data_IF_226439215183
#
_entry.id   IF_226439215183
#
_cell.length_a   1.000
_cell.length_b   1.000
_cell.length_c   1.000
_cell.angle_alpha   90.00
_cell.angle_beta   90.00
_cell.angle_gamma   90.00
#
_symmetry.space_group_name_H-M   'P 1'
#
loop_
_entity.id
_entity.type
_entity.pdbx_description
1 polymer ?
#
# COMPACT_ATOMS: atom_id res chain seq x y z
N UNK A 1 -5.47 29.68 2.75
CA UNK A 1 -5.57 29.33 1.95
C UNK A 1 -6.82 28.29 2.29
N UNK A 2 -8.00 28.27 1.55
CA UNK A 2 -9.66 27.74 1.67
C UNK A 2 -9.12 26.27 1.95
N UNK A 3 -9.54 25.44 3.19
CA UNK A 3 -9.47 23.75 2.93
C UNK A 3 -10.61 23.14 1.97
N UNK A 4 -9.87 23.57 1.26
CA UNK A 4 -10.27 22.42 -0.53
C UNK A 4 -10.18 21.09 -0.07
N UNK A 5 -11.21 20.49 0.48
CA UNK A 5 -11.13 19.09 0.81
C UNK A 5 -10.68 18.14 -0.51
N UNK A 6 -9.71 17.55 -0.28
CA UNK A 6 -9.01 16.63 -1.63
C UNK A 6 -9.41 15.42 -1.56
N UNK A 7 -9.22 14.92 -2.46
CA UNK A 7 -9.46 15.60 -4.34
C UNK A 7 -10.37 16.46 -4.54
N UNK A 8 -10.20 17.22 -5.42
CA UNK A 8 -11.26 18.05 -5.78
C UNK A 8 -12.26 17.09 -6.77
N UNK A 9 -12.82 18.03 -7.50
CA UNK A 9 -14.60 17.19 -7.96
C UNK A 9 -14.08 16.69 -9.28
N UNK A 10 -12.92 16.57 -9.36
CA UNK A 10 -12.41 16.13 -10.88
C UNK A 10 -11.50 14.60 -10.58
N UNK A 11 -11.10 14.83 -9.10
CA UNK A 11 -10.19 13.65 -8.95
C UNK A 11 -8.85 14.21 -8.47
N UNK A 12 -8.87 15.32 -8.21
CA UNK A 12 -7.28 16.40 -8.89
C UNK A 12 -6.58 16.66 -7.22
N UNK A 13 -5.35 15.97 -6.69
CA UNK A 13 -4.61 16.63 -5.89
C UNK A 13 -3.36 17.34 -6.23
N UNK A 14 -4.42 18.97 -6.31
CA UNK A 14 -3.49 19.80 -6.96
C UNK A 14 -3.52 19.36 -8.80
N UNK A 15 -2.19 19.04 -8.83
CA UNK A 15 -2.50 18.76 -10.37
C UNK A 15 -2.21 17.03 -10.89
N UNK A 16 -2.12 16.33 -9.37
CA UNK A 16 -2.23 15.25 -9.59
C UNK A 16 -3.42 14.35 -9.63
N UNK A 17 -3.20 13.20 -9.94
CA UNK A 17 -4.88 12.06 -10.08
C UNK A 17 -5.59 12.49 -11.07
N UNK A 18 -6.57 12.80 -11.05
CA UNK A 18 -7.79 12.79 -12.36
C UNK A 18 -8.11 11.28 -13.12
N UNK A 19 -8.63 11.86 -14.34
CA UNK A 19 -8.98 10.14 -15.35
C UNK A 19 -8.26 10.23 -16.47
N UNK A 20 -7.09 9.65 -16.27
CA UNK A 20 -6.27 9.13 -17.78
C UNK A 20 -6.70 7.84 -18.33
N UNK A 21 -7.88 7.56 -18.81
CA UNK A 21 -8.33 6.62 -19.51
C UNK A 21 -9.35 6.18 -20.93
N UNK A 22 -9.02 5.39 -21.52
CA UNK A 22 -10.04 5.44 -22.68
C UNK A 22 -11.56 5.71 -22.58
N UNK A 23 -12.21 6.03 -23.15
CA UNK A 23 -13.50 6.73 -23.26
C UNK A 23 -14.42 5.46 -22.86
N UNK A 24 -14.44 4.27 -23.33
CA UNK A 24 -14.82 3.33 -22.37
C UNK A 24 -14.96 3.01 -21.33
N UNK A 25 -14.05 3.35 -21.01
CA UNK A 25 -13.81 3.35 -18.78
C UNK A 25 -15.02 4.60 -18.24
N UNK A 26 -14.74 5.74 -18.95
CA UNK A 26 -15.61 6.76 -18.11
C UNK A 26 -17.12 6.28 -17.62
N UNK A 27 -17.65 6.13 -18.06
CA UNK A 27 -19.17 5.59 -17.30
C UNK A 27 -19.08 4.37 -16.22
N UNK A 28 -18.41 3.92 -16.24
CA UNK A 28 -17.82 2.84 -15.16
C UNK A 28 -17.35 3.82 -13.78
N UNK A 29 -16.79 4.27 -14.24
CA UNK A 29 -15.91 5.32 -12.99
C UNK A 29 -16.66 6.47 -12.83
N UNK A 30 -17.18 6.84 -13.23
CA UNK A 30 -18.60 8.07 -13.00
C UNK A 30 -19.58 7.04 -12.03
N UNK A 31 -20.34 5.87 -13.11
CA UNK A 31 -20.64 5.04 -12.00
C UNK A 31 -20.45 4.71 -10.44
N UNK A 32 -19.40 4.26 -10.35
CA UNK A 32 -18.74 4.27 -8.77
C UNK A 32 -18.07 5.14 -8.19
N UNK A 33 -17.68 6.52 -8.69
CA UNK A 33 -17.46 7.39 -8.16
C UNK A 33 -18.94 8.23 -7.53
N UNK A 34 -19.90 7.88 -8.23
CA UNK A 34 -21.69 8.18 -7.44
C UNK A 34 -22.01 7.12 -6.41
N UNK A 35 -21.82 5.74 -6.82
CA UNK A 35 -22.19 4.91 -5.76
C UNK A 35 -21.12 5.50 -4.44
N UNK A 36 -19.97 5.42 -4.71
CA UNK A 36 -18.98 5.77 -3.43
C UNK A 36 -19.46 7.15 -2.34
N UNK A 37 -19.84 7.65 -3.28
CA UNK A 37 -20.41 9.52 -2.64
C UNK A 37 -21.67 8.48 -1.83
N UNK A 38 -22.24 8.10 -2.46
CA UNK A 38 -23.64 7.48 -1.86
C UNK A 38 -23.30 6.48 0.20
N UNK A 39 -22.35 6.10 -0.86
CA UNK A 39 -22.53 4.64 0.55
C UNK A 39 -21.42 5.56 1.47
N UNK A 40 -20.57 6.64 1.07
CA UNK A 40 -19.56 6.56 2.38
C UNK A 40 -20.77 7.61 3.41
N UNK A 41 -22.03 7.77 3.40
CA UNK A 41 -22.76 8.45 4.06
C UNK A 41 -23.63 7.45 4.67
N UNK A 42 -23.52 6.15 4.28
CA UNK A 42 -24.67 5.18 4.38
C UNK A 42 -24.43 4.73 5.71
N UNK A 43 -25.51 4.86 7.14
CA UNK A 43 -24.73 4.43 8.17
C UNK A 43 -24.85 2.79 8.07
N UNK A 44 -25.79 2.34 7.77
CA UNK A 44 -25.67 0.81 7.23
C UNK A 44 -24.48 0.33 7.06
N UNK A 45 -24.29 0.67 5.39
CA UNK A 45 -22.56 0.29 4.97
C UNK A 45 -21.50 0.91 5.58
N UNK A 46 -21.12 1.93 6.38
CA UNK A 46 -20.75 2.26 7.44
C UNK A 46 -20.41 1.29 8.56
N UNK A 47 -21.64 0.89 8.73
CA UNK A 47 -21.88 -0.19 10.52
C UNK A 47 -21.59 -1.46 9.87
N UNK A 48 -21.55 -1.89 8.47
CA UNK A 48 -21.49 -3.17 8.35
C UNK A 48 -19.60 -3.01 7.74
N UNK A 49 -19.10 -2.41 7.42
CA UNK A 49 -17.76 -2.11 7.35
C UNK A 49 -16.87 -2.55 8.47
N UNK A 50 -17.15 -1.71 9.61
CA UNK A 50 -16.88 -1.42 10.95
C UNK A 50 -16.73 -2.59 11.86
N UNK A 51 -17.93 -3.79 11.72
CA UNK A 51 -18.11 -4.95 12.14
C UNK A 51 -17.23 -5.79 11.17
N UNK A 52 -17.05 -5.62 9.94
CA UNK A 52 -16.29 -6.40 9.71
C UNK A 52 -14.53 -6.37 9.79
N UNK A 53 -14.40 -5.09 9.70
CA UNK A 53 -13.38 -4.81 9.94
C UNK A 53 -12.75 -5.64 11.95
N UNK A 54 -13.67 -5.45 12.60
CA UNK A 54 -13.50 -5.85 13.98
C UNK A 54 -13.55 -7.15 14.15
N UNK A 55 -14.91 -8.14 13.46
CA UNK A 55 -14.75 -9.17 13.43
C UNK A 55 -14.17 -10.26 12.31
N UNK A 56 -14.19 -10.07 11.34
CA UNK A 56 -13.13 -10.54 10.64
C UNK A 56 -12.05 -10.48 10.00
N UNK A 57 -11.44 -8.97 10.57
CA UNK A 57 -10.11 -8.69 10.34
C UNK A 57 -9.15 -8.45 11.18
N UNK A 58 -10.14 -8.33 12.58
CA UNK A 58 -8.86 -8.54 13.87
C UNK A 58 -9.21 -7.13 14.52
N UNK A 59 -9.40 -5.96 13.98
CA UNK A 59 -9.14 -4.36 14.10
C UNK A 59 -9.56 -4.38 15.68
N UNK A 60 -8.99 -3.30 16.72
CA UNK A 60 -7.73 -2.59 16.07
C UNK A 60 -6.67 -3.53 16.21
N UNK A 61 -5.75 -2.72 15.45
CA UNK A 61 -4.55 -3.72 15.33
C UNK A 61 -3.21 -2.82 16.39
N UNK A 62 -2.71 -3.94 17.11
CA UNK A 62 -1.64 -3.38 18.24
C UNK A 62 -1.16 -1.95 17.98
N UNK A 63 -0.92 -0.88 18.50
CA UNK A 63 0.55 0.16 18.70
C UNK A 63 1.49 -0.57 19.51
N UNK A 64 2.38 -1.21 19.31
CA UNK A 64 3.68 -2.13 20.40
C UNK A 64 4.37 -0.85 20.34
N UNK A 65 5.13 -1.29 21.73
CA UNK A 65 6.46 -0.58 21.99
C UNK A 65 7.57 -1.36 21.58
N UNK A 66 8.66 -1.30 20.77
CA UNK A 66 9.72 -1.75 20.06
C UNK A 66 10.81 -1.67 21.91
N UNK A 67 10.27 -1.83 22.84
CA UNK A 67 11.29 -1.66 23.83
C UNK A 67 12.76 -2.29 24.06
N UNK A 68 13.12 -3.42 23.39
CA UNK A 68 14.29 -3.44 22.95
C UNK A 68 15.21 -2.77 21.71
N UNK A 69 14.30 -2.77 20.86
CA UNK A 69 14.94 -2.26 19.64
C UNK A 69 15.34 -0.38 19.85
N UNK A 70 14.23 -0.01 20.81
CA UNK A 70 14.48 1.46 21.44
C UNK A 70 15.83 1.52 21.96
N UNK A 71 16.03 0.89 23.18
CA UNK A 71 17.57 -0.01 23.97
C UNK A 71 18.23 0.33 22.90
N UNK A 72 18.40 -0.64 21.87
CA UNK A 72 19.33 -0.80 20.87
C UNK A 72 19.95 0.38 20.43
N UNK A 73 18.86 0.83 19.80
CA UNK A 73 19.02 1.82 19.16
C UNK A 73 19.48 3.36 19.66
N UNK A 74 18.93 3.21 20.99
CA UNK A 74 19.03 4.74 21.70
C UNK A 74 17.96 5.71 20.49
N UNK A 75 17.82 6.73 21.70
CA UNK A 75 17.24 8.00 21.08
C UNK A 75 15.92 8.11 21.09
N UNK A 76 14.86 8.10 19.78
CA UNK A 76 13.64 8.29 20.10
C UNK A 76 12.92 6.66 20.51
N UNK A 77 11.68 6.84 20.89
CA UNK A 77 11.20 5.50 21.28
C UNK A 77 10.03 4.80 20.40
N UNK A 78 10.31 3.65 19.99
CA UNK A 78 10.13 3.48 18.92
C UNK A 78 8.45 2.54 19.07
N UNK A 79 7.43 2.73 18.29
CA UNK A 79 6.00 2.18 18.44
C UNK A 79 6.28 1.55 16.93
N UNK A 80 5.44 0.50 17.09
CA UNK A 80 4.82 -0.68 15.61
C UNK A 80 3.09 -0.88 15.83
N UNK A 81 3.05 0.07 14.59
CA UNK A 81 0.96 -0.16 14.16
C UNK A 81 1.65 -1.62 13.62
N UNK A 82 0.82 -2.68 14.19
CA UNK A 82 1.12 -4.18 13.60
C UNK A 82 0.29 -4.46 12.60
N UNK A 83 -0.23 -3.72 11.66
CA UNK A 83 -1.27 -4.42 10.57
C UNK A 83 -0.59 -5.84 9.70
N UNK A 84 0.39 -6.11 10.20
CA UNK A 84 0.97 -7.50 10.25
C UNK A 84 -0.15 -8.85 10.68
N UNK A 85 -0.47 -8.22 11.88
CA UNK A 85 -1.65 -9.11 12.49
C UNK A 85 -2.71 -9.41 12.50
N UNK A 86 -3.11 -8.54 11.20
CA UNK A 86 -4.24 -8.44 10.37
C UNK A 86 -4.42 -9.83 9.87
N UNK A 87 -6.26 -9.72 9.50
CA UNK A 87 -6.19 -11.39 8.83
C UNK A 87 -5.73 -10.80 7.43
N UNK A 88 -5.56 -11.96 6.91
CA UNK A 88 -4.29 -11.85 5.61
C UNK A 88 -2.74 -11.74 5.51
N UNK A 89 -2.34 -11.46 7.06
CA UNK A 89 -1.24 -10.97 7.34
C UNK A 89 -0.46 -9.52 6.75
N UNK A 90 -1.57 -8.27 6.23
CA UNK A 90 -1.54 -7.31 6.09
C UNK A 90 -1.98 -6.34 5.94
N UNK A 91 -2.02 -5.07 5.77
CA UNK A 91 -3.07 -3.61 5.45
C UNK A 91 -3.99 -4.17 4.83
N UNK A 92 -3.66 -4.79 3.64
CA UNK A 92 -4.52 -5.28 2.55
C UNK A 92 -6.15 -5.25 2.90
N UNK A 93 -5.95 -5.95 3.18
CA UNK A 93 -7.90 -6.41 3.71
C UNK A 93 -8.31 -5.19 4.16
N UNK A 94 -7.89 -4.48 4.98
CA UNK A 94 -8.60 -3.54 4.91
C UNK A 94 -9.34 -2.71 3.75
N UNK A 95 -8.88 -2.22 3.15
CA UNK A 95 -9.49 -2.04 1.72
C UNK A 95 -10.14 -2.72 1.16
N UNK A 96 -9.75 -4.02 0.94
CA UNK A 96 -10.41 -4.91 0.13
C UNK A 96 -12.00 -5.67 1.13
N UNK A 97 -11.78 -5.22 1.82
CA UNK A 97 -13.24 -5.44 2.77
C UNK A 97 -13.76 -4.39 2.04
N UNK A 98 -13.76 -2.74 2.32
CA UNK A 98 -14.76 -1.57 1.87
C UNK A 98 -15.51 -2.46 0.17
N UNK A 99 -14.03 -2.57 -0.42
CA UNK A 99 -14.99 -2.41 -1.68
C UNK A 99 -14.98 -3.54 -2.23
N UNK A 100 -15.03 -4.97 -1.24
CA UNK A 100 -15.88 -5.46 -1.67
C UNK A 100 -17.63 -5.50 -1.17
N UNK A 101 -17.77 -5.06 -0.19
CA UNK A 101 -19.17 -4.24 0.10
C UNK A 101 -19.61 -3.43 -0.95
N UNK A 102 -18.78 -2.55 -1.02
CA UNK A 102 -19.06 -1.90 -2.50
C UNK A 102 -19.36 -2.78 -3.79
N UNK A 103 -18.54 -3.32 -3.99
CA UNK A 103 -18.90 -3.83 -5.46
C UNK A 103 -20.25 -5.06 -4.95
N UNK A 104 -21.03 -5.32 -3.95
CA UNK A 104 -21.78 -6.05 -3.91
C UNK A 104 -23.49 -4.91 -3.80
N UNK A 105 -23.10 -3.53 -2.94
CA UNK A 105 -23.97 -2.97 -3.36
C UNK A 105 -24.40 -2.42 -4.86
N UNK A 106 -22.86 -2.10 -5.64
CA UNK A 106 -23.47 -1.82 -7.07
C UNK A 106 -23.71 -3.18 -7.60
N UNK A 107 -23.99 -4.33 -6.96
CA UNK A 107 -24.52 -5.49 -7.84
C UNK A 107 -23.78 -6.52 -8.78
N UNK A 108 -22.25 -6.11 -8.63
CA UNK A 108 -21.17 -6.62 -9.46
C UNK A 108 -21.19 -8.20 -8.96
N UNK A 109 -20.50 -9.30 -9.67
CA UNK A 109 -21.14 -10.24 -9.56
C UNK A 109 -19.37 -10.77 -10.15
N UNK A 110 -18.63 -10.49 -10.41
CA UNK A 110 -17.12 -10.76 -10.94
C UNK A 110 -16.61 -9.48 -10.04
N UNK A 111 -15.15 -10.36 -9.33
CA UNK A 111 -14.19 -9.61 -8.97
C UNK A 111 -12.71 -9.71 -9.93
N UNK A 112 -11.90 -8.55 -9.91
CA UNK A 112 -10.74 -9.10 -10.45
C UNK A 112 -9.60 -7.85 -9.69
N UNK A 113 -8.92 -8.32 -9.63
CA UNK A 113 -7.70 -7.62 -8.70
C UNK A 113 -6.55 -7.45 -9.56
N UNK A 114 -5.44 -7.35 -9.52
CA UNK A 114 -4.07 -6.81 -10.16
C UNK A 114 -2.87 -7.58 -8.78
N UNK A 115 -1.75 -7.90 -8.38
CA UNK A 115 -0.88 -8.26 -7.44
C UNK A 115 0.55 -8.28 -7.80
N UNK A 116 1.59 -7.61 -7.03
CA UNK A 116 3.08 -7.96 -7.15
C UNK A 116 3.66 -9.21 -6.05
N UNK A 117 3.46 -8.49 -4.91
CA UNK A 117 3.80 -9.68 -3.60
C UNK A 117 3.09 -10.80 -3.36
N UNK A 118 1.56 -10.66 -3.70
CA UNK A 118 0.54 -11.43 -3.51
C UNK A 118 -0.04 -11.20 -2.68
N UNK A 119 0.24 -10.45 -1.55
CA UNK A 119 -0.82 -10.01 -0.37
C UNK A 119 -2.02 -9.47 -0.59
N UNK A 120 -1.88 -8.31 -2.19
CA UNK A 120 -3.69 -7.91 -2.52
C UNK A 120 -4.22 -9.00 -3.32
N UNK A 121 -3.90 -9.90 -3.90
CA UNK A 121 -4.32 -11.56 -4.22
C UNK A 121 -5.12 -11.67 -3.18
N UNK A 122 -4.38 -12.35 -2.28
CA UNK A 122 -4.62 -12.87 -0.89
C UNK A 122 -6.17 -12.27 -0.54
N UNK A 123 -6.06 -11.11 -0.07
CA UNK A 123 -6.95 -10.23 0.83
C UNK A 123 -8.30 -10.24 -0.50
N UNK A 124 -7.93 -9.88 -1.91
CA UNK A 124 -9.16 -9.91 -2.48
C UNK A 124 -9.62 -11.22 -2.47
N UNK A 125 -9.14 -12.08 -2.92
CA UNK A 125 -9.62 -13.70 -2.79
C UNK A 125 -9.98 -14.00 -1.48
N UNK A 126 -9.80 -13.71 -0.17
CA UNK A 126 -10.10 -13.79 0.75
C UNK A 126 -11.90 -13.23 1.14
N UNK A 127 -11.79 -12.16 0.73
CA UNK A 127 -13.07 -11.49 0.78
C UNK A 127 -13.87 -11.80 -0.16
N UNK A 128 -13.53 -12.50 -1.54
CA UNK A 128 -14.29 -12.65 -2.82
C UNK A 128 -14.77 -14.64 -2.68
N UNK A 129 -14.30 -14.88 -1.94
CA UNK A 129 -14.80 -16.17 -0.98
C UNK A 129 -15.86 -16.04 -0.30
N UNK A 130 -15.56 -15.30 1.03
CA UNK A 130 -17.03 -14.96 1.82
C UNK A 130 -17.93 -14.37 1.11
N UNK A 131 -17.92 -13.91 0.43
CA UNK A 131 -19.07 -13.34 -0.28
C UNK A 131 -20.02 -13.94 -1.29
N UNK A 132 -18.96 -15.36 -2.04
CA UNK A 132 -19.24 -15.89 -2.65
C UNK A 132 -19.19 -15.46 -4.11
N UNK A 133 -18.23 -14.46 -4.70
CA UNK A 133 -18.23 -14.11 -5.65
C UNK A 133 -16.66 -14.59 -6.93
N UNK A 134 -17.32 -14.55 -7.75
CA UNK A 134 -15.64 -15.22 -8.41
C UNK A 134 -15.05 -14.04 -8.72
N UNK A 135 -13.49 -14.84 -8.81
CA UNK A 135 -12.24 -13.61 -8.39
C UNK A 135 -11.44 -14.65 -9.52
N UNK A 136 -10.95 -13.46 -10.32
CA UNK A 136 -9.45 -13.48 -10.78
C UNK A 136 -8.44 -12.65 -10.32
N UNK A 137 -7.25 -12.94 -10.00
CA UNK A 137 -5.93 -12.29 -9.81
C UNK A 137 -4.88 -12.32 -10.59
N UNK A 138 -4.58 -11.09 -11.80
CA UNK A 138 -3.90 -10.73 -12.62
C UNK A 138 -2.28 -10.74 -11.53
N UNK A 139 -1.49 -11.29 -11.94
CA UNK A 139 -0.11 -11.72 -11.47
C UNK A 139 0.95 -11.48 -12.73
N UNK A 140 2.12 -10.76 -12.25
CA UNK A 140 3.53 -10.78 -13.51
C UNK A 140 4.10 -12.75 -13.39
N UNK A 141 4.42 -12.96 -13.91
CA UNK A 141 5.39 -14.72 -14.03
C UNK A 141 6.43 -14.28 -13.10
N UNK A 142 6.90 -13.46 -13.33
CA UNK A 142 8.22 -13.20 -12.44
C UNK A 142 7.77 -12.99 -10.93
N UNK A 143 6.79 -12.41 -10.80
CA UNK A 143 5.78 -12.10 -9.17
C UNK A 143 5.55 -13.71 -8.74
N UNK A 144 5.16 -14.26 -9.90
CA UNK A 144 4.26 -15.89 -9.24
C UNK A 144 5.66 -16.78 -8.93
N UNK A 145 6.32 -16.42 -9.62
CA UNK A 145 8.05 -17.44 -9.11
C UNK A 145 8.62 -16.50 -7.83
N UNK A 146 8.48 -15.81 -7.72
CA UNK A 146 9.29 -14.81 -6.40
C UNK A 146 7.73 -14.93 -5.29
N UNK A 147 6.92 -15.69 -5.14
CA UNK A 147 5.46 -15.42 -4.23
C UNK A 147 4.79 -16.79 -4.43
N UNK A 148 5.57 -17.75 -4.64
CA UNK A 148 4.57 -19.15 -4.58
C UNK A 148 3.53 -19.25 -3.95
N UNK A 149 3.91 -19.24 -2.30
CA UNK A 149 3.23 -18.88 -1.50
C UNK A 149 1.97 -18.32 -1.73
N UNK A 150 1.80 -17.29 -1.68
CA UNK A 150 0.63 -16.63 -1.84
C UNK A 150 -0.03 -17.11 -3.14
N UNK A 151 0.68 -17.40 -4.69
CA UNK A 151 -0.10 -18.01 -5.70
C UNK A 151 -1.10 -19.43 -4.78
N UNK A 152 -0.52 -20.11 -4.07
CA UNK A 152 -1.34 -21.11 -3.54
C UNK A 152 -2.16 -20.76 -2.68
N UNK A 153 -2.52 -19.81 -1.90
CA UNK A 153 -3.38 -19.29 -0.80
C UNK A 153 -4.13 -19.03 -1.81
N UNK A 154 -4.01 -18.04 -3.02
CA UNK A 154 -4.94 -17.25 -3.67
C UNK A 154 -6.00 -18.60 -4.48
N UNK A 155 -5.11 -20.02 -4.66
CA UNK A 155 -5.77 -21.08 -5.60
C UNK A 155 -6.88 -21.42 -4.76
N UNK A 156 -6.36 -21.75 -3.25
CA UNK A 156 -7.14 -22.47 -2.09
C UNK A 156 -8.35 -21.98 -1.82
N UNK A 157 -8.20 -20.32 -1.86
CA UNK A 157 -9.34 -19.35 -1.60
C UNK A 157 -10.56 -19.74 -3.02
N UNK A 158 -10.03 -20.46 -3.78
CA UNK A 158 -11.04 -20.43 -5.01
C UNK A 158 -10.90 -19.98 -6.21
N UNK A 159 -9.91 -18.48 -6.19
CA UNK A 159 -9.72 -17.28 -7.57
C UNK A 159 -9.11 -18.39 -8.00
N UNK A 160 -8.98 -17.82 -9.26
CA UNK A 160 -8.29 -17.65 -10.78
C UNK A 160 -7.02 -16.97 -10.34
N UNK A 161 -5.96 -17.68 -10.51
CA UNK A 161 -4.87 -16.52 -10.75
C UNK A 161 -4.22 -16.55 -12.34
N UNK A 162 -4.29 -15.40 -12.97
CA UNK A 162 -3.89 -15.52 -14.35
C UNK A 162 -2.02 -15.27 -14.63
N UNK A 163 -1.49 -15.77 -14.92
CA UNK A 163 -0.28 -15.01 -15.35
C UNK A 163 0.03 -14.47 -16.28
N UNK A 164 0.55 -12.87 -16.08
CA UNK A 164 1.12 -11.95 -16.81
C UNK A 164 2.64 -11.81 -17.96
N UNK A 165 2.88 -12.29 -18.77
CA UNK A 165 4.38 -12.60 -19.47
C UNK A 165 4.81 -11.47 -20.00
N UNK A 166 3.95 -10.11 -20.36
CA UNK A 166 4.22 -9.08 -21.03
C UNK A 166 4.88 -8.26 -20.07
N UNK A 167 5.75 -7.02 -20.79
CA UNK A 167 6.49 -5.97 -20.17
C UNK A 167 7.75 -7.16 -19.36
N UNK A 168 7.66 -6.42 -18.41
CA UNK A 168 8.78 -7.20 -17.47
C UNK A 168 7.86 -8.45 -16.45
N UNK A 169 7.05 -8.42 -17.06
CA UNK A 169 6.01 -10.02 -16.10
C UNK A 169 6.16 -9.17 -14.46
N UNK A 170 6.02 -8.13 -14.24
CA UNK A 170 5.70 -7.44 -12.60
C UNK A 170 4.40 -7.43 -12.73
N UNK A 171 4.10 -6.43 -10.95
CA UNK A 171 2.38 -5.68 -10.91
C UNK A 171 2.27 -4.74 -12.32
N UNK A 172 3.32 -3.86 -12.52
CA UNK A 172 2.70 -3.07 -13.41
C UNK A 172 2.43 -3.45 -14.91
N UNK A 173 2.50 -4.56 -15.03
CA UNK A 173 2.06 -5.04 -16.49
C UNK A 173 0.68 -6.01 -15.94
N UNK A 174 0.55 -6.83 -15.06
CA UNK A 174 -0.66 -7.19 -14.10
C UNK A 174 -1.84 -6.29 -13.77
N UNK A 175 -1.59 -5.12 -13.84
CA UNK A 175 -2.28 -3.73 -13.84
C UNK A 175 -2.71 -3.33 -14.84
N UNK A 176 -1.70 -3.30 -15.91
CA UNK A 176 -2.32 -3.50 -17.57
C UNK A 176 -3.06 -4.42 -17.60
N UNK A 177 -3.01 -5.78 -17.39
CA UNK A 177 -3.83 -6.77 -18.12
C UNK A 177 -5.26 -6.19 -17.22
N UNK A 178 -5.23 -6.44 -15.84
CA UNK A 178 -6.74 -6.43 -15.55
C UNK A 178 -7.78 -4.98 -15.83
N UNK A 179 -6.77 -4.08 -16.21
CA UNK A 179 -7.41 -2.99 -17.07
C UNK A 179 -7.75 -3.33 -18.35
N UNK A 180 -7.42 -4.15 -18.92
CA UNK A 180 -7.55 -4.32 -20.36
C UNK A 180 -9.06 -5.85 -19.95
N UNK A 181 -8.85 -6.04 -19.07
CA UNK A 181 -9.84 -7.28 -18.76
C UNK A 181 -11.20 -6.63 -18.29
N UNK A 182 -11.15 -5.58 -17.40
CA UNK A 182 -12.23 -4.96 -16.98
C UNK A 182 -12.97 -4.03 -17.86
N UNK A 183 -12.30 -3.22 -18.92
CA UNK A 183 -13.11 -2.70 -20.46
C UNK A 183 -13.63 -3.47 -20.55
N UNK A 184 -13.25 -5.04 -20.57
CA UNK A 184 -13.65 -6.18 -21.64
C UNK A 184 -15.11 -6.32 -21.02
N UNK A 185 -15.37 -6.44 -19.68
CA UNK A 185 -16.59 -6.88 -18.48
C UNK A 185 -17.23 -6.01 -17.67
N UNK A 186 -16.93 -4.50 -18.02
CA UNK A 186 -17.75 -3.80 -17.01
C UNK A 186 -18.67 -3.54 -16.32
N UNK A 187 -19.50 -4.48 -17.64
CA UNK A 187 -21.15 -4.23 -16.90
C UNK A 187 -20.98 -5.27 -15.60
N UNK A 188 -20.31 -6.30 -15.25
CA UNK A 188 -20.44 -7.36 -14.16
C UNK A 188 -19.55 -6.94 -13.21
N UNK A 189 -18.47 -7.04 -13.96
CA UNK A 189 -17.36 -7.11 -12.89
C UNK A 189 -16.88 -5.98 -12.12
N UNK A 190 -16.35 -5.62 -10.98
CA UNK A 190 -15.67 -4.76 -10.02
C UNK A 190 -14.18 -5.22 -10.35
N UNK A 191 -13.35 -3.95 -10.47
CA UNK A 191 -11.88 -4.10 -10.50
C UNK A 191 -11.40 -3.08 -9.17
N UNK A 192 -10.84 -4.31 -8.06
CA UNK A 192 -10.24 -4.34 -6.75
C UNK A 192 -8.99 -3.68 -6.76
N UNK A 193 -8.79 -2.49 -7.04
CA UNK A 193 -7.67 -1.63 -6.52
C UNK A 193 -6.70 -1.89 -5.51
N UNK A 194 -5.80 -2.40 -5.71
CA UNK A 194 -4.63 -2.75 -4.43
C UNK A 194 -3.86 -1.21 -3.66
N UNK A 195 -3.81 -0.45 -4.25
CA UNK A 195 -3.30 0.47 -3.93
C UNK A 195 -3.68 1.88 -4.66
N UNK A 196 -3.62 3.22 -3.22
CA UNK A 196 -3.86 4.46 -4.10
C UNK A 196 -3.98 4.99 -5.17
N UNK A 197 -3.75 4.25 -5.70
CA UNK A 197 -3.26 4.45 -7.28
C UNK A 197 -4.53 3.93 -8.62
N UNK A 198 -4.26 4.57 -9.50
CA UNK A 198 -5.52 4.34 -10.70
C UNK A 198 -6.17 5.86 -10.90
N UNK A 199 -7.08 5.64 -11.81
CA UNK A 199 -7.46 7.01 -12.08
C UNK A 199 -8.58 6.79 -10.86
N UNK A 200 -9.16 8.15 -10.66
CA UNK A 200 -10.16 8.75 -9.82
C UNK A 200 -11.68 7.91 -10.06
N UNK A 201 -12.12 7.59 -9.42
CA UNK A 201 -12.07 7.43 -7.32
C UNK A 201 -11.28 6.25 -7.17
N UNK A 202 -10.27 5.94 -7.70
CA UNK A 202 -9.58 4.93 -6.28
C UNK A 202 -8.99 5.45 -5.62
N UNK A 203 -7.81 6.12 -6.32
CA UNK A 203 -7.19 7.18 -4.77
C UNK A 203 -7.84 7.12 -3.49
N UNK A 204 -8.83 8.02 -3.62
CA UNK A 204 -9.59 8.35 -2.66
C UNK A 204 -10.15 7.02 -2.10
N UNK A 205 -10.81 6.03 -2.60
CA UNK A 205 -11.62 5.25 -2.16
C UNK A 205 -10.81 3.87 -1.03
N UNK A 206 -9.39 4.33 -2.06
CA UNK A 206 -8.45 3.02 -0.84
C UNK A 206 -7.99 3.77 0.26
N UNK A 207 -7.41 4.89 -0.19
CA UNK A 207 -6.92 5.81 1.41
C UNK A 207 -8.53 5.58 2.19
N UNK A 208 -9.50 6.25 1.88
CA UNK A 208 -10.42 6.13 2.71
C UNK A 208 -10.59 4.90 3.82
N UNK A 209 -10.62 3.98 3.02
CA UNK A 209 -10.84 2.36 3.99
C UNK A 209 -9.67 1.78 4.20
N UNK A 210 -8.17 2.47 4.24
CA UNK A 210 -7.29 2.49 5.09
C UNK A 210 -6.98 3.76 5.86
N UNK A 211 -7.67 4.55 6.20
CA UNK A 211 -7.48 5.54 6.97
C UNK A 211 -7.54 5.35 8.38
N UNK A 212 -8.69 4.02 8.56
CA UNK A 212 -8.94 3.37 9.91
C UNK A 212 -7.65 3.10 10.50
N UNK A 213 -5.49 2.90 9.86
CA UNK A 213 -4.73 2.96 10.77
C UNK A 213 -4.38 4.10 11.35
N UNK A 214 -4.24 5.02 10.41
CA UNK A 214 -3.87 6.33 11.06
C UNK A 214 -5.23 6.41 12.40
N UNK A 215 -6.65 6.37 12.09
CA UNK A 215 -7.40 6.72 13.16
C UNK A 215 -7.06 6.16 14.20
N UNK A 216 -6.94 4.63 14.28
CA UNK A 216 -6.32 4.01 14.97
C UNK A 216 -5.66 4.42 15.94
N UNK A 217 -4.07 4.91 15.48
CA UNK A 217 -2.82 5.26 15.85
C UNK A 217 -3.00 7.11 16.60
N UNK A 218 -4.32 7.78 16.06
CA UNK A 218 -4.79 8.90 16.90
C UNK A 218 -4.85 8.64 18.12
N UNK A 219 -6.08 7.69 18.81
CA UNK A 219 -6.77 6.91 19.64
C UNK A 219 -5.30 6.50 20.58
N UNK A 220 -4.88 5.52 19.96
CA UNK A 220 -3.62 4.39 20.85
C UNK A 220 -3.08 5.26 21.31
N UNK A 221 -1.95 6.49 20.58
CA UNK A 221 -1.09 7.28 20.86
C UNK A 221 -1.46 7.96 22.13
N UNK A 222 -2.73 8.37 22.42
CA UNK A 222 -3.22 8.74 23.79
C UNK A 222 -2.70 8.59 24.92
N UNK A 223 -3.13 7.08 24.96
CA UNK A 223 -3.27 6.12 26.21
C UNK A 223 -1.71 5.50 26.18
N UNK A 224 -0.68 5.23 25.37
CA UNK A 224 0.21 4.39 25.15
C UNK A 224 1.31 5.41 25.08
N UNK A 225 1.17 6.63 23.88
CA UNK A 225 2.33 7.96 24.25
C UNK A 225 2.32 8.92 25.32
N UNK A 226 1.07 9.24 25.16
CA UNK A 226 0.32 10.32 25.97
C UNK A 226 0.11 11.28 25.50
N UNK A 227 0.36 11.53 24.00
CA UNK A 227 0.72 12.59 23.26
C UNK A 227 0.58 12.07 21.92
N UNK A 228 0.16 12.84 20.96
CA UNK A 228 0.75 12.46 19.42
C UNK A 228 1.97 12.36 19.19
N UNK A 229 2.21 11.38 18.22
CA UNK A 229 3.70 10.76 17.80
C UNK A 229 4.49 12.20 17.46
N UNK A 230 5.65 12.30 17.30
CA UNK A 230 6.67 12.95 16.56
C UNK A 230 6.65 12.61 15.24
N UNK A 231 6.89 11.66 14.87
CA UNK A 231 6.94 11.06 13.71
C UNK A 231 6.19 9.95 13.28
N UNK A 232 5.94 9.61 12.20
CA UNK A 232 5.28 9.06 11.10
C UNK A 232 5.74 8.24 10.49
N UNK A 233 6.31 7.20 10.30
CA UNK A 233 7.32 6.40 8.79
C UNK A 233 6.46 4.97 8.31
N UNK A 234 6.61 5.12 7.21
CA UNK A 234 5.26 3.83 6.24
C UNK A 234 6.94 3.87 4.73
N UNK A 235 6.93 2.44 4.68
CA UNK A 235 6.62 1.90 3.38
C UNK A 235 6.05 2.44 2.20
N UNK A 236 6.74 3.14 1.04
CA UNK A 236 6.03 3.61 0.05
C UNK A 236 6.30 2.93 -1.63
N UNK A 237 5.41 2.04 -2.31
CA UNK A 237 5.36 1.69 -3.53
C UNK A 237 4.27 2.01 -4.03
N UNK A 238 3.13 2.06 -4.02
CA UNK A 238 2.08 2.65 -4.66
C UNK A 238 1.03 2.71 -3.24
N UNK A 239 1.61 3.10 -1.89
CA UNK A 239 1.73 3.98 -1.15
C UNK A 239 0.58 3.75 -0.64
N UNK A 240 -0.67 2.85 -0.54
CA UNK A 240 -1.61 2.33 0.16
C UNK A 240 -1.84 2.62 1.63
N UNK A 241 -0.07 1.87 2.17
CA UNK A 241 -0.56 1.61 3.65
C UNK A 241 -0.24 3.11 4.53
N UNK A 242 0.73 3.41 3.61
CA UNK A 242 1.58 5.07 4.08
C UNK A 242 0.14 6.32 4.11
N UNK A 243 -0.45 6.16 2.97
CA UNK A 243 -1.71 6.90 2.85
C UNK A 243 -2.48 6.94 4.03
N UNK A 244 -2.70 5.42 4.46
CA UNK A 244 -3.87 5.33 5.58
C UNK A 244 -3.05 5.80 6.44
N UNK A 245 -2.16 5.77 6.83
CA UNK A 245 -1.65 5.92 8.42
C UNK A 245 -1.26 7.75 8.02
N UNK A 246 -1.20 8.38 7.38
CA UNK A 246 -0.59 9.52 6.75
C UNK A 246 -1.91 10.55 6.72
N UNK A 247 -3.14 9.75 6.31
CA UNK A 247 -4.41 11.06 6.01
C UNK A 247 -5.19 11.69 7.34
N UNK A 248 -5.49 10.83 8.55
CA UNK A 248 -5.32 11.44 9.88
C UNK A 248 -4.81 12.74 10.59
N UNK A 249 -3.80 12.35 10.06
CA UNK A 249 -2.09 13.41 10.05
C UNK A 249 -2.26 14.23 9.35
N UNK A 250 -2.60 14.91 7.93
CA UNK A 250 -2.60 15.91 7.55
C UNK A 250 -2.14 17.18 7.43
N UNK A 251 -3.49 17.54 8.55
CA UNK A 251 -3.55 18.90 9.44
C UNK A 251 -2.56 19.06 10.45
N UNK A 252 -2.09 18.25 11.39
CA UNK A 252 -1.03 17.58 12.31
C UNK A 252 0.13 18.50 11.86
N UNK A 253 0.73 19.64 11.63
CA UNK A 253 1.79 19.94 11.44
C UNK A 253 2.92 19.96 12.31
N UNK A 254 2.86 19.77 13.13
CA UNK A 254 3.61 19.03 14.66
C UNK A 254 4.28 17.63 14.15
N UNK A 255 3.35 16.90 13.31
CA UNK A 255 3.84 15.36 13.45
C UNK A 255 4.53 15.07 12.00
N UNK A 256 5.60 14.79 11.92
CA UNK A 256 6.43 14.59 10.45
C UNK A 256 5.60 13.20 9.71
N UNK A 257 5.67 13.17 8.45
CA UNK A 257 5.46 12.20 7.52
C UNK A 257 6.34 11.66 6.63
N UNK A 258 6.65 10.54 6.83
CA UNK A 258 7.83 10.13 6.22
C UNK A 258 7.49 8.83 5.70
N UNK A 259 7.31 9.14 3.92
CA UNK A 259 7.82 8.02 3.48
C UNK A 259 8.51 7.21 2.75
N UNK A 260 9.14 6.02 3.03
CA UNK A 260 10.33 5.60 2.58
C UNK A 260 9.82 4.27 1.09
N UNK A 261 10.82 4.72 0.29
CA UNK A 261 10.99 4.22 -1.35
C UNK A 261 11.71 3.20 -1.13
N UNK A 262 11.60 2.38 -2.17
CA UNK A 262 12.44 1.21 -2.42
C UNK A 262 13.86 1.79 -3.52
N UNK A 263 14.72 2.20 -2.61
CA UNK A 263 16.16 2.86 -3.06
C UNK A 263 16.95 1.39 -4.15
N UNK A 264 16.64 -0.45 -4.30
CA UNK A 264 17.23 -0.64 -5.22
C UNK A 264 18.46 -0.87 -4.59
N UNK A 265 19.11 -1.27 -6.11
CA UNK A 265 20.74 -1.40 -5.84
C UNK A 265 21.30 0.03 -5.74
N UNK A 266 20.94 1.30 -5.36
CA UNK A 266 21.16 2.54 -4.96
C UNK A 266 20.47 3.50 -6.25
N UNK A 267 20.19 4.78 -5.61
CA UNK A 267 19.58 5.85 -6.61
C UNK A 267 20.35 6.02 -7.69
N UNK A 268 21.82 6.12 -7.13
CA UNK A 268 22.95 6.76 -8.46
C UNK A 268 22.99 5.73 -9.69
N UNK A 269 21.98 4.16 -9.20
CA UNK A 269 22.67 3.63 -10.58
C UNK A 269 21.35 3.41 -11.25
N UNK A 270 20.34 3.99 -11.04
CA UNK A 270 19.37 4.02 -12.04
C UNK A 270 18.29 2.56 -12.05
N UNK A 271 18.91 1.72 -10.85
CA UNK A 271 18.39 0.54 -10.49
C UNK A 271 17.50 0.15 -9.05
N UNK A 272 16.57 0.90 -8.93
CA UNK A 272 15.69 1.37 -7.93
C UNK A 272 14.56 1.64 -8.62
N UNK A 273 12.41 1.78 -7.01
CA UNK A 273 11.72 2.00 -7.33
C UNK A 273 11.16 3.11 -6.42
N UNK A 274 12.17 4.63 -6.64
CA UNK A 274 11.66 5.47 -6.18
C UNK A 274 11.17 6.71 -6.66
N UNK A 275 10.23 6.65 -7.77
CA UNK A 275 9.49 7.80 -8.18
C UNK A 275 9.59 9.03 -7.58
N UNK A 276 9.41 9.17 -6.16
CA UNK A 276 9.20 10.40 -5.31
C UNK A 276 10.53 11.03 -4.98
N UNK A 277 11.58 10.40 -5.07
CA UNK A 277 12.88 10.54 -5.53
C UNK A 277 13.95 10.96 -6.42
N UNK A 278 13.46 10.19 -7.54
CA UNK A 278 14.05 10.17 -8.88
C UNK A 278 13.18 10.14 -10.44
N UNK A 279 12.16 9.90 -9.90
CA UNK A 279 10.91 10.17 -11.52
C UNK A 279 10.39 11.18 -11.60
N UNK A 280 9.79 11.65 -13.08
CA UNK A 280 9.36 12.83 -13.36
C UNK A 280 8.08 12.41 -13.44
N UNK A 281 7.21 13.54 -13.66
CA UNK A 281 5.71 13.98 -13.66
C UNK A 281 5.09 13.54 -15.08
N UNK A 282 4.28 12.29 -15.18
CA UNK A 282 3.99 12.31 -16.07
C UNK A 282 2.67 10.92 -15.97
N UNK A 283 2.12 10.09 -16.50
CA UNK A 283 0.64 9.93 -16.54
C UNK A 283 0.93 8.02 -16.41
N UNK A 284 0.26 7.77 -15.84
CA UNK A 284 0.37 6.02 -15.37
C UNK A 284 -0.65 5.40 -15.01
N UNK A 285 -1.60 4.51 -15.17
CA UNK A 285 -2.24 3.64 -14.76
C UNK A 285 -4.02 4.49 -14.87
N UNK A 286 -3.92 5.47 -15.61
CA UNK A 286 -4.98 6.46 -15.70
C UNK A 286 -4.94 7.59 -14.85
N UNK A 287 -4.19 7.83 -13.91
CA UNK A 287 -3.63 8.91 -13.44
C UNK A 287 -2.26 10.00 -13.56
N UNK A 288 -2.69 10.88 -13.55
CA UNK A 288 -1.24 11.99 -13.13
C UNK A 288 -0.46 11.73 -12.16
N UNK A 289 0.79 11.38 -11.56
CA UNK A 289 1.99 11.42 -10.89
C UNK A 289 3.59 11.12 -11.06
N UNK A 290 3.94 11.42 -10.55
CA UNK A 290 5.44 11.17 -10.41
C UNK A 290 5.84 9.70 -10.77
N UNK A 291 6.76 8.79 -12.01
CA UNK A 291 6.80 7.82 -12.10
C UNK A 291 8.48 7.78 -12.71
N UNK A 292 8.87 6.70 -12.61
CA UNK A 292 9.92 6.35 -13.36
C UNK A 292 9.67 6.27 -14.81
N UNK A 293 10.50 6.86 -15.53
CA UNK A 293 10.12 7.00 -17.40
C UNK A 293 11.71 7.74 -17.98
N UNK A 294 12.13 7.58 -19.22
CA UNK A 294 12.58 7.89 -19.62
C UNK A 294 12.65 9.55 -20.26
N UNK A 295 13.63 9.95 -20.76
CA UNK A 295 13.20 11.54 -21.76
C UNK A 295 12.42 11.90 -22.87
N UNK A 296 12.13 9.81 -23.29
CA UNK A 296 10.52 9.86 -24.64
C UNK A 296 9.35 9.78 -23.37
N UNK A 297 9.70 9.60 -21.75
CA UNK A 297 8.34 8.98 -21.79
C UNK A 297 7.95 7.89 -21.64
N UNK A 298 8.88 7.21 -21.62
CA UNK A 298 8.82 5.93 -21.65
C UNK A 298 8.85 5.28 -20.14
N UNK A 299 8.06 4.53 -19.44
CA UNK A 299 8.19 3.89 -18.20
C UNK A 299 9.30 3.28 -18.33
N UNK A 300 10.41 3.44 -17.02
CA UNK A 300 11.71 2.38 -16.98
C UNK A 300 11.23 1.16 -16.18
N UNK A 301 12.10 0.53 -16.49
CA UNK A 301 11.87 -0.72 -15.66
C UNK A 301 12.82 -0.69 -14.15
N UNK A 302 12.05 -0.73 -13.16
CA UNK A 302 12.16 -0.85 -11.68
C UNK A 302 13.16 -2.06 -11.51
N UNK A 303 13.37 -1.43 -10.26
CA UNK A 303 14.17 -2.59 -9.50
C UNK A 303 13.43 -2.59 -7.83
N UNK A 304 13.19 -3.61 -6.89
CA UNK A 304 13.63 -3.84 -5.49
C UNK A 304 13.53 -5.17 -5.53
N UNK A 305 14.35 -5.25 -3.89
CA UNK A 305 14.20 -6.88 -3.39
C UNK A 305 12.82 -7.58 -3.21
N UNK A 306 12.29 -6.01 -2.48
CA UNK A 306 10.37 -6.18 -2.40
C UNK A 306 9.74 -6.37 -3.34
N UNK A 307 8.96 -7.22 -3.51
CA UNK A 307 7.91 -7.35 -5.16
C UNK A 307 6.79 -6.40 -4.88
N UNK A 308 6.48 -6.16 -3.58
CA UNK A 308 5.18 -5.27 -3.35
C UNK A 308 5.64 -3.76 -3.61
N UNK A 309 6.93 -3.27 -3.48
CA UNK A 309 7.89 -1.81 -3.79
C UNK A 309 8.12 -1.98 -5.25
N UNK A 310 8.43 -3.03 -6.16
CA UNK A 310 8.54 -2.90 -7.56
C UNK A 310 7.84 -2.54 -8.34
N UNK A 311 7.57 -0.92 -8.14
CA UNK A 311 6.51 -0.54 -9.14
C UNK A 311 6.86 1.26 -9.55
N UNK A 312 6.63 1.45 -10.71
CA UNK A 312 7.72 2.60 -11.37
C UNK A 312 6.25 3.86 -10.87
N UNK A 313 5.81 3.83 -10.53
CA UNK A 313 4.45 5.02 -10.06
C UNK A 313 4.28 5.18 -8.54
N UNK A 314 3.61 6.18 -8.08
CA UNK A 314 3.29 6.07 -6.70
C UNK A 314 1.97 7.00 -6.88
N UNK A 315 1.05 6.95 -5.62
CA UNK A 315 -0.42 7.45 -5.55
C UNK A 315 -0.40 9.02 -5.63
N UNK A 316 -1.15 9.58 -6.03
CA UNK A 316 -1.06 11.04 -7.13
C UNK A 316 -1.42 11.83 -5.46
N UNK A 317 -1.94 11.44 -4.08
CA UNK A 317 -1.64 12.13 -2.99
C UNK A 317 -0.55 12.07 -2.69
N UNK A 318 0.60 11.31 -2.43
CA UNK A 318 1.59 11.22 -2.26
C UNK A 318 2.64 12.48 -2.46
N UNK A 319 2.44 12.21 -4.56
CA UNK A 319 3.05 13.37 -4.90
C UNK A 319 2.22 14.60 -4.83
N UNK A 320 1.43 14.75 -4.31
CA UNK A 320 0.66 16.33 -3.79
C UNK A 320 1.67 16.98 -2.77
N UNK A 321 1.09 15.46 -1.42
CA UNK A 321 1.99 15.54 -0.34
C UNK A 321 3.48 16.18 -0.07
N UNK A 322 4.25 15.65 -1.27
CA UNK A 322 5.74 16.48 -1.45
C UNK A 322 5.97 17.11 -1.85
N UNK A 323 4.95 17.69 -2.98
CA UNK A 323 5.24 19.33 -3.52
C UNK A 323 4.80 20.49 -2.82
N UNK A 324 3.39 19.95 -1.56
CA UNK A 324 3.29 20.97 -0.87
C UNK A 324 4.17 20.64 0.64
N UNK A 325 5.09 20.12 0.65
CA UNK A 325 6.34 20.42 1.44
C UNK A 325 5.23 19.29 2.77
N UNK A 326 4.29 18.98 2.78
CA UNK A 326 3.74 18.16 3.77
C UNK A 326 4.61 16.73 4.82
N UNK A 327 4.77 15.82 3.66
CA UNK A 327 5.25 14.64 3.69
C UNK A 327 6.75 15.26 3.12
N UNK A 328 7.58 14.12 3.70
CA UNK A 328 8.90 13.63 3.24
C UNK A 328 9.17 12.33 2.74
N UNK A 329 10.01 12.56 1.55
CA UNK A 329 10.27 10.75 1.18
C UNK A 329 11.89 11.08 1.00
N UNK A 330 12.06 10.04 1.78
CA UNK A 330 13.39 8.92 1.52
C UNK A 330 13.23 7.68 0.91
N UNK A 331 14.62 7.34 0.55
CA UNK A 331 14.74 6.23 0.12
C UNK A 331 15.69 4.90 0.85
N UNK A 332 15.47 3.64 0.97
CA UNK A 332 16.84 2.64 1.72
C UNK A 332 16.69 1.18 0.60
N UNK A 333 18.03 1.35 0.35
CA UNK A 333 18.68 0.25 -0.74
C UNK A 333 18.20 -1.22 -0.32
N UNK A 334 18.69 -2.21 -1.03
CA UNK A 334 17.99 -3.57 -0.96
C UNK A 334 18.86 -4.15 0.36
N UNK A 335 20.32 -3.90 0.83
CA UNK A 335 20.66 -3.91 2.10
C UNK A 335 20.73 -3.81 3.10
N UNK A 336 19.72 -2.38 3.40
CA UNK A 336 19.85 -1.62 4.19
C UNK A 336 18.51 -2.00 4.55
N UNK A 337 17.42 -2.64 3.46
CA UNK A 337 15.81 -3.41 3.87
C UNK A 337 16.09 -4.78 4.27
N UNK A 338 17.06 -5.41 3.82
CA UNK A 338 17.47 -6.89 4.39
C UNK A 338 17.97 -6.98 5.81
N UNK A 339 19.00 -5.98 6.21
CA UNK A 339 19.68 -6.11 7.11
C UNK A 339 18.57 -5.34 8.10
N UNK A 340 17.80 -4.64 7.62
CA UNK A 340 16.49 -3.99 9.15
C UNK A 340 15.69 -5.25 8.91
N UNK A 341 15.67 -5.90 8.48
CA UNK A 341 14.51 -7.22 8.31
C UNK A 341 15.20 -8.35 9.32
N UNK A 342 16.30 -8.58 9.13
CA UNK A 342 16.90 -9.49 10.52
C UNK A 342 17.03 -8.94 11.47
N UNK A 343 17.65 -7.30 11.92
CA UNK A 343 17.71 -6.93 13.23
C UNK A 343 16.32 -7.34 13.87
N UNK A 344 15.40 -6.19 13.47
CA UNK A 344 13.78 -6.31 13.64
C UNK A 344 13.43 -7.80 14.46
N UNK A 345 13.41 -8.79 13.66
CA UNK A 345 13.20 -10.28 13.71
C UNK A 345 13.88 -11.13 15.16
N UNK A 346 15.57 -10.44 14.69
CA UNK A 346 16.29 -11.26 16.01
C UNK A 346 15.99 -10.20 17.49
N UNK A 347 15.38 -9.06 16.85
CA UNK A 347 15.58 -8.11 18.35
C UNK A 347 14.29 -8.04 18.87
N UNK A 348 13.11 -8.08 18.48
CA UNK A 348 11.74 -8.10 18.50
C UNK A 348 11.05 -9.04 18.36
N UNK A 349 11.20 -10.51 17.61
CA UNK A 349 10.76 -11.42 17.96
C UNK A 349 9.50 -11.12 16.13
N UNK A 350 9.78 -9.81 15.76
CA UNK A 350 8.54 -9.52 14.56
C UNK A 350 9.27 -9.60 13.39
N UNK A 351 9.06 -10.56 12.07
CA UNK A 351 9.57 -10.69 11.08
C UNK A 351 8.63 -9.79 10.40
N UNK A 352 8.85 -8.57 10.15
CA UNK A 352 8.10 -7.54 8.95
C UNK A 352 8.43 -8.05 7.58
N UNK A 353 7.62 -7.76 6.40
CA UNK A 353 7.50 -7.86 5.29
C UNK A 353 8.79 -7.29 4.43
N UNK A 354 9.58 -7.24 3.55
CA UNK A 354 10.26 -6.40 2.97
C UNK A 354 9.86 -5.45 2.28
N UNK A 355 8.60 -5.00 1.96
CA UNK A 355 8.13 -3.63 2.26
C UNK A 355 8.27 -3.29 3.62
N UNK A 356 7.96 -3.54 4.31
CA UNK A 356 8.10 -2.68 5.91
C UNK A 356 9.59 -2.63 6.01
N UNK A 357 10.47 -3.76 6.25
CA UNK A 357 12.04 -3.37 6.27
C UNK A 357 12.29 -2.13 5.05
N UNK A 358 12.00 -1.45 4.62
CA UNK A 358 12.51 0.07 4.04
C UNK A 358 12.13 0.91 5.12
N UNK A 359 10.87 0.79 5.36
CA UNK A 359 10.38 1.81 6.71
C UNK A 359 11.20 1.46 7.85
N UNK A 360 11.64 0.41 8.31
CA UNK A 360 12.79 -0.30 9.40
C UNK A 360 13.93 0.55 9.12
N UNK A 361 14.68 0.14 8.17
CA UNK A 361 15.98 0.77 7.99
C UNK A 361 15.97 2.00 7.72
N UNK A 362 14.96 3.35 7.36
CA UNK A 362 14.94 4.30 7.65
C UNK A 362 14.90 4.50 9.08
N UNK A 363 14.14 4.03 10.11
CA UNK A 363 14.41 4.36 11.47
C UNK A 363 15.56 4.13 12.30
N UNK A 364 16.30 2.74 11.96
CA UNK A 364 17.54 2.62 12.17
C UNK A 364 18.36 3.87 11.94
N UNK A 365 18.26 4.55 11.08
CA UNK A 365 19.66 6.25 10.76
C UNK A 365 19.05 7.02 11.79
N UNK A 366 17.31 7.32 11.66
CA UNK A 366 17.38 8.44 12.16
C UNK A 366 16.82 8.68 13.66
N UNK A 367 16.40 7.31 14.57
CA UNK A 367 15.91 7.06 15.84
C UNK A 367 16.98 7.64 16.61
N UNK A 368 18.20 7.32 16.60
CA UNK A 368 19.66 7.85 17.45
C UNK A 368 19.72 9.36 17.28
N UNK A 369 19.38 9.92 16.41
CA UNK A 369 19.65 11.75 16.01
C UNK A 369 18.47 12.17 16.69
N UNK A 370 17.48 11.21 17.15
CA UNK A 370 15.95 12.31 17.39
C UNK A 370 16.41 11.77 19.33
N UNK A 371 15.64 12.97 20.23
CA UNK A 371 15.43 12.76 21.73
C UNK A 371 14.72 11.66 22.28
N UNK A 372 15.09 11.32 23.51
CA UNK A 372 14.53 10.39 23.90
C UNK A 372 13.18 10.28 24.58
N UNK A 373 12.53 11.59 24.63
CA UNK A 373 11.70 12.23 24.67
C UNK A 373 10.33 11.88 23.55
N UNK A 374 10.79 12.39 22.04
CA UNK A 374 9.81 11.94 20.74
C UNK A 374 9.83 10.18 20.45
N UNK A 375 9.03 10.29 20.07
CA UNK A 375 8.54 9.05 19.65
C UNK A 375 8.34 8.60 17.59
N UNK A 376 8.44 7.68 17.26
CA UNK A 376 8.11 7.12 16.40
C UNK A 376 7.14 6.19 16.05
N UNK A 377 6.39 6.28 15.27
CA UNK A 377 5.35 5.16 15.10
C UNK A 377 5.33 4.63 13.57
N UNK A 378 6.00 3.49 13.32
CA UNK A 378 6.23 2.99 12.10
C UNK A 378 5.26 1.60 11.85
N UNK A 379 4.71 2.05 10.91
CA UNK A 379 3.77 1.07 9.97
C UNK A 379 4.19 -0.22 9.78
N UNK A 380 4.01 -1.93 10.65
CA UNK A 380 4.76 -3.17 10.18
C UNK A 380 3.01 -3.29 9.20
N UNK A 381 3.45 -2.84 8.20
CA UNK A 381 2.22 -3.43 6.73
C UNK A 381 1.97 -4.55 6.12
N UNK A 382 2.59 -5.46 6.79
CA UNK A 382 2.54 -6.85 7.01
C UNK A 382 3.46 -7.97 7.31
N UNK A 383 3.41 -9.19 7.56
CA UNK A 383 4.50 -10.24 7.65
C UNK A 383 5.07 -10.38 6.58
N UNK A 384 6.38 -10.67 7.30
CA UNK A 384 7.48 -11.49 6.30
C UNK A 384 7.31 -12.98 5.69
N UNK A 385 6.35 -13.85 6.57
CA UNK A 385 6.46 -15.22 5.99
C UNK A 385 6.83 -15.58 4.87
N UNK A 386 5.77 -14.47 3.90
CA UNK A 386 6.24 -14.58 2.79
C UNK A 386 7.36 -14.63 1.76
N UNK A 387 8.20 -14.15 2.65
CA UNK A 387 9.35 -13.50 2.30
C UNK A 387 10.32 -14.39 2.27
N UNK A 388 10.52 -15.68 3.30
CA UNK A 388 11.66 -16.49 4.07
C UNK A 388 11.86 -17.16 2.34
N UNK A 389 11.57 -17.27 1.64
CA UNK A 389 12.31 -17.77 0.45
C UNK A 389 13.55 -17.03 -0.37
N UNK A 390 12.57 -15.84 -0.50
CA UNK A 390 13.31 -14.64 -1.24
C UNK A 390 14.50 -14.67 -0.03
N UNK A 391 14.95 -14.36 0.93
CA UNK A 391 15.23 -13.78 2.11
C UNK A 391 16.37 -15.38 2.29
N UNK A 392 16.09 -16.22 2.45
CA UNK A 392 17.00 -17.45 2.12
C UNK A 392 17.69 -17.72 0.93
N UNK A 393 17.32 -17.14 -0.29
CA UNK A 393 18.00 -17.91 -1.31
C UNK A 393 18.86 -16.57 -1.73
N UNK A 394 18.69 -15.06 -1.14
CA UNK A 394 20.35 -14.07 -0.75
C UNK A 394 20.94 -14.31 0.00
N UNK A 395 20.32 -14.95 1.19
CA UNK A 395 21.54 -15.62 2.13
C UNK A 395 22.53 -17.11 0.94
N UNK A 396 22.06 -17.39 0.04
CA UNK A 396 22.53 -18.83 -0.30
C UNK A 396 21.98 -19.85 0.64
N UNK A 397 20.75 -20.02 1.57
CA UNK A 397 20.37 -21.13 1.83
C UNK A 397 19.31 -21.87 1.34
N UNK A 398 19.83 -23.17 1.11
CA UNK A 398 18.21 -23.92 0.27
C UNK A 398 17.27 -24.48 1.66
N UNK A 399 15.95 -24.25 1.03
CA UNK A 399 14.94 -24.47 2.26
C UNK A 399 14.31 -26.02 1.91
#
# INVERSE_FOLDING_TARGET
MSEELMPDKNGRFGIYGGRYVAETLVPALEELSEQYELIKKDEKFLKEFKDDLKDYVGRPSPLYFAKRWTELLGGAKIYLKREDLNHTGAHKINNTVGQILLAKHMGKKRIIAETGAGQHGVATASVAARHGLECIVFMGEEDIKRQSLNVFRIKLLGAKVVGVSSGTSTLKDAMNEAMRDWVTNVDDTYYIIGSVAGPHPYPQIVRDFNSVVGEEVLEQSKTIIGKDPDMLVACVGGGSNAMGLFYPYIDKKNVRLIGVEAGGLGLSTGKHAAPLNDGKEGVLHGMRTYLMQDEAGQVIETHSVSAGLDYPGVGPEHAWLKDIGRAEYEAADDEEALDAFKELTRVEGIMPALETAHGIAYVKKIAPTMSGDQSIVVNVSGRGDKDINTVASIEGIEL
#
